data_IF_489976153849
#
_entry.id   IF_489976153849
#
_cell.length_a   1.000
_cell.length_b   1.000
_cell.length_c   1.000
_cell.angle_alpha   90.00
_cell.angle_beta   90.00
_cell.angle_gamma   90.00
#
_symmetry.space_group_name_H-M   'P 1'
#
loop_
_entity.id
_entity.type
_entity.pdbx_description
1 polymer ?
#
# COMPACT_ATOMS: atom_id res chain seq x y z
N UNK A 1 1.73 16.17 -15.10
CA UNK A 1 1.39 15.30 -14.11
C UNK A 1 2.25 15.36 -12.79
N UNK A 2 2.29 16.23 -11.94
CA UNK A 2 3.40 16.00 -10.70
C UNK A 2 3.24 14.47 -9.76
N UNK A 3 3.89 13.56 -9.39
CA UNK A 3 3.99 12.67 -8.91
C UNK A 3 4.79 13.38 -7.38
N UNK A 4 3.86 13.73 -6.67
CA UNK A 4 4.15 14.06 -5.51
C UNK A 4 4.12 12.99 -4.47
N UNK A 5 4.76 12.07 -4.29
CA UNK A 5 5.52 11.05 -3.42
C UNK A 5 6.43 11.69 -2.02
N UNK A 6 6.59 12.93 -1.95
CA UNK A 6 7.79 12.88 -0.33
C UNK A 6 6.87 13.37 0.12
N UNK A 7 5.23 13.38 0.99
CA UNK A 7 4.88 13.99 1.82
C UNK A 7 5.53 13.66 3.06
N UNK A 8 6.98 14.40 3.54
CA UNK A 8 7.57 14.07 4.30
C UNK A 8 6.26 13.76 5.62
N UNK A 9 6.68 12.62 6.07
CA UNK A 9 6.53 12.17 7.52
C UNK A 9 6.96 12.01 8.34
N UNK A 10 6.66 13.11 9.43
CA UNK A 10 7.40 13.50 10.35
C UNK A 10 7.74 12.82 11.32
N UNK A 11 8.31 11.69 12.17
CA UNK A 11 8.92 11.45 13.50
C UNK A 11 9.51 12.30 14.64
N UNK A 12 8.84 12.30 15.84
CA UNK A 12 8.88 13.28 16.22
C UNK A 12 9.08 12.56 17.84
N UNK A 13 10.24 13.12 19.12
CA UNK A 13 10.49 12.49 20.19
C UNK A 13 10.04 13.24 21.42
N UNK A 14 8.77 13.26 22.12
CA UNK A 14 8.66 13.74 23.30
C UNK A 14 8.34 13.14 24.29
N UNK A 15 9.38 12.69 25.46
CA UNK A 15 9.41 12.29 26.37
C UNK A 15 8.32 12.27 27.88
N UNK A 16 7.46 14.21 27.56
CA UNK A 16 6.90 14.15 28.35
C UNK A 16 5.40 13.83 28.17
N UNK A 17 5.07 12.97 26.56
CA UNK A 17 3.70 12.48 25.87
C UNK A 17 3.40 11.77 27.66
N UNK A 18 1.81 11.38 27.58
CA UNK A 18 1.38 11.15 28.73
C UNK A 18 1.21 9.85 28.51
N UNK A 19 0.83 9.53 26.79
CA UNK A 19 0.85 8.41 25.71
C UNK A 19 1.65 7.84 25.29
N UNK A 20 1.56 6.73 25.32
CA UNK A 20 3.11 5.91 24.82
C UNK A 20 3.43 6.78 23.29
N UNK A 21 2.41 6.87 22.18
CA UNK A 21 2.43 7.29 20.88
C UNK A 21 1.16 7.89 20.92
N UNK A 22 1.23 9.42 19.79
CA UNK A 22 0.05 10.47 19.44
C UNK A 22 -0.01 10.57 18.12
N UNK A 23 -0.71 10.17 17.02
CA UNK A 23 -0.39 10.14 15.71
C UNK A 23 -1.24 11.44 15.17
N UNK A 24 -0.93 12.18 14.57
CA UNK A 24 -0.87 13.59 12.98
C UNK A 24 -1.38 12.76 11.55
N UNK A 25 -2.12 13.74 10.63
CA UNK A 25 -2.03 13.09 9.82
C UNK A 25 -0.77 13.40 8.79
N UNK A 26 0.63 13.75 9.15
CA UNK A 26 1.88 13.87 8.84
C UNK A 26 3.25 13.76 9.70
N UNK A 27 1.93 13.10 10.57
CA UNK A 27 3.30 13.18 11.69
C UNK A 27 3.12 11.66 13.25
N UNK A 28 4.40 11.75 13.56
CA UNK A 28 3.37 10.97 14.76
C UNK A 28 4.81 11.05 15.97
N UNK A 29 4.02 11.17 17.06
CA UNK A 29 5.19 11.89 18.80
C UNK A 29 4.99 10.58 19.12
N UNK A 30 6.14 10.35 19.48
CA UNK A 30 6.56 9.05 20.27
C UNK A 30 7.11 9.57 21.77
N UNK A 31 6.72 8.34 22.77
CA UNK A 31 7.20 8.90 24.22
C UNK A 31 9.02 8.83 24.51
N UNK A 32 9.26 7.83 23.90
CA UNK A 32 10.24 6.90 23.42
C UNK A 32 10.97 6.83 22.38
N UNK A 33 12.27 7.06 21.01
CA UNK A 33 12.42 6.52 19.73
C UNK A 33 13.90 5.63 19.69
N UNK A 34 13.39 4.91 19.50
CA UNK A 34 14.59 3.32 19.94
C UNK A 34 14.72 3.29 18.54
N UNK A 35 16.07 2.50 18.19
CA UNK A 35 16.53 2.13 16.73
C UNK A 35 14.79 1.00 16.49
N UNK A 36 14.83 0.40 17.02
CA UNK A 36 13.68 -0.81 16.76
C UNK A 36 12.01 -0.09 16.71
N UNK A 37 12.01 1.00 17.03
CA UNK A 37 10.70 1.82 17.10
C UNK A 37 10.96 2.75 15.93
N UNK A 38 12.15 2.92 15.60
CA UNK A 38 12.43 3.70 13.90
C UNK A 38 11.85 2.52 12.64
N UNK A 39 12.79 1.32 13.32
CA UNK A 39 12.52 0.35 11.92
C UNK A 39 11.56 -0.25 12.14
N UNK A 40 10.63 -0.53 13.04
CA UNK A 40 8.76 -0.87 12.83
C UNK A 40 8.49 -0.07 12.33
N UNK A 41 8.30 1.59 12.68
CA UNK A 41 7.70 2.96 11.91
C UNK A 41 8.05 2.57 10.18
N UNK A 42 9.23 2.44 10.21
CA UNK A 42 9.99 2.53 8.83
C UNK A 42 9.34 1.26 7.99
N UNK A 43 9.30 0.24 8.24
CA UNK A 43 8.71 -1.14 7.99
C UNK A 43 7.21 -0.42 7.54
N UNK A 44 6.86 -0.19 8.45
CA UNK A 44 4.82 -0.14 8.20
C UNK A 44 4.83 0.82 7.13
N UNK A 45 5.80 2.20 6.98
CA UNK A 45 5.56 3.20 6.50
C UNK A 45 6.27 2.19 4.91
N UNK A 46 6.81 1.74 4.75
CA UNK A 46 7.40 1.16 3.60
C UNK A 46 6.53 0.62 2.72
N UNK A 47 5.82 -0.82 3.55
CA UNK A 47 4.77 -1.14 3.18
C UNK A 47 3.40 -0.52 2.53
N UNK A 48 3.34 0.33 3.90
CA UNK A 48 2.17 1.35 2.68
C UNK A 48 2.29 1.84 1.50
N UNK A 49 3.63 2.77 1.26
CA UNK A 49 4.01 2.62 -0.24
C UNK A 49 4.07 1.79 -0.77
N UNK A 50 4.29 0.86 -0.84
CA UNK A 50 4.62 -0.60 -1.69
C UNK A 50 3.26 -1.25 -2.11
N UNK A 51 2.07 -0.91 -1.04
CA UNK A 51 0.43 -1.27 -1.01
C UNK A 51 0.05 -0.23 -2.23
N UNK A 52 0.14 1.16 -1.85
CA UNK A 52 -0.72 2.12 -2.78
C UNK A 52 0.01 1.90 -4.18
N UNK A 53 1.61 1.59 -4.59
CA UNK A 53 1.70 1.13 -5.64
C UNK A 53 1.21 0.29 -6.36
N UNK A 54 1.06 -0.90 -5.63
CA UNK A 54 -0.02 -2.10 -6.67
C UNK A 54 -1.52 -1.87 -6.63
N UNK A 55 -1.77 -0.41 -5.82
CA UNK A 55 -3.43 -0.15 -6.02
C UNK A 55 -3.33 0.93 -7.49
N UNK A 56 -2.35 1.61 -7.75
CA UNK A 56 -2.13 2.19 -8.76
C UNK A 56 -1.99 1.36 -9.89
N UNK A 57 -1.40 0.40 -9.88
CA UNK A 57 -0.93 -0.67 -11.02
C UNK A 57 -2.34 -1.59 -11.30
N UNK A 58 -3.07 -1.75 -10.33
CA UNK A 58 -4.37 -2.32 -10.57
C UNK A 58 -5.34 -1.30 -11.45
N UNK A 59 -5.55 -0.05 -10.64
CA UNK A 59 -6.03 1.09 -11.39
C UNK A 59 -5.82 1.41 -12.96
N UNK A 60 -5.24 0.99 -13.23
CA UNK A 60 -4.40 1.46 -14.57
C UNK A 60 -5.26 0.71 -15.34
N UNK A 61 -4.61 -1.08 -15.32
CA UNK A 61 -5.09 -2.33 -15.58
C UNK A 61 -6.70 -2.26 -15.91
N UNK A 62 -7.75 -1.75 -14.77
CA UNK A 62 -9.29 -1.63 -15.02
C UNK A 62 -9.86 -0.50 -16.15
N UNK A 63 -8.59 0.74 -16.07
CA UNK A 63 -9.19 1.84 -16.87
C UNK A 63 -9.03 1.45 -18.05
N UNK A 64 -7.98 0.51 -18.82
CA UNK A 64 -7.48 -0.23 -20.09
C UNK A 64 -8.80 -1.36 -20.49
N UNK A 65 -9.29 -1.69 -19.47
CA UNK A 65 -10.20 -3.06 -19.74
C UNK A 65 -11.50 -2.26 -19.90
N UNK A 66 -11.81 -0.92 -19.25
CA UNK A 66 -12.69 -0.49 -19.03
C UNK A 66 -13.18 0.08 -20.36
N UNK A 67 -12.13 0.94 -21.14
CA UNK A 67 -12.19 1.73 -22.35
C UNK A 67 -12.28 0.67 -23.13
N UNK A 68 -11.58 -0.88 -23.22
CA UNK A 68 -11.86 -1.53 -24.18
C UNK A 68 -13.65 -1.99 -24.29
N UNK A 69 -14.17 -2.46 -23.20
CA UNK A 69 -15.57 -2.38 -22.93
C UNK A 69 -16.15 -1.90 -23.57
N UNK A 70 -16.35 -0.57 -23.01
CA UNK A 70 -16.87 0.53 -23.57
C UNK A 70 -16.70 0.87 -25.61
N UNK A 71 -15.44 0.15 -25.78
CA UNK A 71 -15.15 0.08 -27.31
C UNK A 71 -16.42 -1.05 -27.73
N UNK A 72 -16.36 -1.86 -27.45
CA UNK A 72 -16.54 -3.24 -27.26
C UNK A 72 -18.44 -3.40 -27.46
N UNK A 73 -19.04 -2.59 -26.48
CA UNK A 73 -20.13 -2.46 -26.65
C UNK A 73 -21.12 -1.06 -27.59
N UNK A 74 -20.35 -0.60 -27.64
CA UNK A 74 -20.64 0.67 -29.25
C UNK A 74 -20.67 -0.22 -30.42
N UNK A 75 -19.90 -1.02 -30.38
CA UNK A 75 -19.25 -1.39 -31.96
C UNK A 75 -19.32 -3.41 -31.54
N UNK A 76 -20.12 -3.45 -31.16
CA UNK A 76 -20.20 -5.37 -30.98
C UNK A 76 -19.03 -5.78 -31.32
N UNK A 77 -18.29 -5.80 -31.55
CA UNK A 77 -16.81 -6.72 -31.87
C UNK A 77 -15.53 -6.05 -30.92
N UNK A 78 -15.08 -6.81 -30.45
CA UNK A 78 -13.79 -7.00 -30.44
C UNK A 78 -12.96 -7.12 -30.94
N UNK A 79 -11.92 -5.90 -31.14
CA UNK A 79 -10.51 -5.07 -31.94
C UNK A 79 -9.56 -4.94 -31.21
N UNK A 80 -8.58 -5.86 -31.42
CA UNK A 80 -7.06 -5.33 -30.66
C UNK A 80 -6.13 -6.04 -31.77
N UNK A 81 -4.79 -6.02 -31.43
CA UNK A 81 -4.01 -6.75 -32.06
C UNK A 81 -3.51 -7.42 -31.05
N UNK A 82 -2.98 -8.58 -31.61
CA UNK A 82 -2.99 -10.09 -30.48
C UNK A 82 -1.57 -9.32 -29.65
N UNK A 83 -0.67 -8.95 -30.52
CA UNK A 83 0.52 -8.34 -29.55
C UNK A 83 0.05 -7.61 -28.25
N UNK A 84 -0.71 -6.63 -28.72
CA UNK A 84 -1.30 -5.69 -27.55
C UNK A 84 -2.39 -6.78 -26.72
N UNK A 85 -3.21 -7.75 -26.73
CA UNK A 85 -3.79 -8.66 -25.55
C UNK A 85 -2.93 -9.77 -25.07
N UNK A 86 -2.01 -10.08 -25.72
CA UNK A 86 -1.10 -10.46 -25.25
C UNK A 86 -0.40 -10.37 -24.03
N UNK A 87 0.08 -8.77 -24.23
CA UNK A 87 0.81 -7.99 -23.34
C UNK A 87 -0.49 -7.34 -22.02
N UNK A 88 -1.13 -7.27 -22.65
CA UNK A 88 -2.44 -6.62 -21.55
C UNK A 88 -2.63 -7.92 -20.63
N UNK A 89 -2.80 -9.22 -21.14
CA UNK A 89 -2.97 -10.38 -20.09
C UNK A 89 -1.89 -10.76 -19.38
N UNK A 90 -0.78 -10.55 -20.23
CA UNK A 90 0.50 -10.84 -19.25
C UNK A 90 1.00 -9.66 -18.11
N UNK A 91 0.24 -8.45 -18.61
CA UNK A 91 0.30 -7.61 -17.76
C UNK A 91 -0.84 -7.68 -16.53
N UNK A 92 -1.56 -8.23 -16.54
CA UNK A 92 -2.60 -8.54 -15.37
C UNK A 92 -2.30 -9.42 -14.84
N UNK A 93 -2.14 -10.93 -15.51
CA UNK A 93 -1.57 -11.98 -14.48
C UNK A 93 -0.20 -11.75 -13.67
N UNK A 94 0.99 -10.85 -13.95
CA UNK A 94 1.66 -10.57 -13.25
C UNK A 94 1.40 -9.21 -11.96
N UNK A 95 0.58 -8.73 -12.38
CA UNK A 95 0.31 -7.94 -11.30
C UNK A 95 -0.72 -9.07 -10.02
N UNK A 96 -1.48 -9.74 -10.31
CA UNK A 96 -2.22 -10.44 -9.69
C UNK A 96 -1.42 -11.13 -8.90
N UNK A 97 -0.53 -12.05 -9.51
CA UNK A 97 0.99 -12.84 -8.61
C UNK A 97 1.61 -11.96 -7.81
N UNK A 98 1.83 -10.50 -8.15
CA UNK A 98 2.23 -9.91 -7.42
C UNK A 98 1.50 -9.44 -5.77
N UNK A 99 0.42 -8.99 -6.45
CA UNK A 99 -0.45 -8.17 -5.59
C UNK A 99 -0.90 -9.62 -3.94
N UNK A 100 -1.21 -10.82 -4.58
CA UNK A 100 -1.18 -12.24 -3.81
C UNK A 100 -0.08 -12.49 -3.38
N UNK A 101 1.36 -12.45 -4.02
CA UNK A 101 2.41 -12.58 -2.74
C UNK A 101 2.55 -11.64 -1.79
N UNK A 102 2.76 -10.01 -2.22
CA UNK A 102 2.52 -9.37 -1.28
C UNK A 102 1.97 -9.25 0.04
N UNK A 103 0.67 -9.27 -0.25
CA UNK A 103 -0.48 -8.76 0.57
C UNK A 103 -0.56 -10.22 1.48
N UNK A 104 -0.46 -11.26 0.82
CA UNK A 104 -0.27 -12.43 1.84
C UNK A 104 1.28 -12.41 2.69
N UNK A 105 1.82 -11.36 2.45
CA UNK A 105 3.62 -10.97 3.11
C UNK A 105 2.93 -10.18 4.94
N UNK A 106 2.14 -9.12 3.63
CA UNK A 106 2.04 -8.06 4.72
C UNK A 106 1.08 -8.59 5.86
N UNK A 107 -0.32 -9.20 5.13
CA UNK A 107 -1.23 -9.68 6.26
C UNK A 107 -0.20 -10.24 7.28
N UNK A 108 0.19 -11.45 7.00
CA UNK A 108 1.00 -12.26 7.99
C UNK A 108 1.94 -11.21 9.00
N UNK A 109 2.48 -10.54 8.12
CA UNK A 109 3.43 -9.62 9.07
C UNK A 109 2.75 -8.74 9.79
N UNK A 110 1.55 -8.25 9.26
CA UNK A 110 1.09 -7.63 10.42
C UNK A 110 0.02 -7.53 11.43
N UNK A 111 -0.46 -9.28 11.34
CA UNK A 111 -1.05 -10.15 12.33
C UNK A 111 0.15 -10.51 13.15
N UNK A 112 1.02 -10.92 12.91
CA UNK A 112 2.70 -10.90 14.43
C UNK A 112 3.42 -10.00 15.01
N UNK A 113 3.14 -8.69 14.19
CA UNK A 113 2.80 -7.30 14.55
C UNK A 113 1.94 -7.02 15.89
N UNK A 114 0.91 -7.20 15.34
CA UNK A 114 -0.34 -6.94 15.58
C UNK A 114 -0.77 -7.34 17.61
N UNK A 115 -0.47 -8.97 17.15
CA UNK A 115 -0.08 -9.58 18.68
C UNK A 115 1.08 -9.08 19.59
N UNK A 116 1.85 -8.34 19.00
CA UNK A 116 3.00 -7.71 19.99
C UNK A 116 2.77 -7.01 20.31
N UNK A 117 1.93 -6.03 19.72
CA UNK A 117 0.93 -4.66 20.05
C UNK A 117 0.29 -5.28 21.19
N UNK A 118 -0.92 -6.17 21.02
CA UNK A 118 -1.37 -6.18 22.14
C UNK A 118 -1.29 -6.92 23.09
N UNK A 119 0.10 -7.41 23.10
CA UNK A 119 0.97 -8.01 24.55
C UNK A 119 1.76 -7.07 25.30
N UNK A 120 2.06 -5.60 24.12
CA UNK A 120 2.57 -3.83 24.66
C UNK A 120 1.52 -3.86 25.52
N UNK A 121 -0.05 -3.79 25.55
CA UNK A 121 -0.94 -3.24 26.54
C UNK A 121 -1.11 -1.67 25.35
N UNK A 122 -1.51 -1.83 24.60
CA UNK A 122 -1.68 -1.06 23.59
C UNK A 122 -3.47 -1.04 23.72
N UNK A 123 -4.30 -0.56 24.47
CA UNK A 123 -5.53 -0.08 25.07
C UNK A 123 -5.99 0.52 22.95
N UNK A 124 -6.76 -0.29 22.09
CA UNK A 124 -7.77 0.28 21.28
C UNK A 124 -8.97 1.04 21.82
N UNK A 125 -8.63 2.71 21.86
CA UNK A 125 -10.01 3.42 21.76
C UNK A 125 -10.77 4.17 20.88
#
# INVERSE_FOLDING_TARGET
MTVDIVKDYAVVEKPTLDVWMQGGLDYIVLKNLSIDGIRTIGSVLGQSIALDYYIRQVDGMVAEFTDINRGMEKTGTFTMQRKKLFQLVGKANSNMADVILKLGLFERHCLEKCQLCSDMGVSSG
#
